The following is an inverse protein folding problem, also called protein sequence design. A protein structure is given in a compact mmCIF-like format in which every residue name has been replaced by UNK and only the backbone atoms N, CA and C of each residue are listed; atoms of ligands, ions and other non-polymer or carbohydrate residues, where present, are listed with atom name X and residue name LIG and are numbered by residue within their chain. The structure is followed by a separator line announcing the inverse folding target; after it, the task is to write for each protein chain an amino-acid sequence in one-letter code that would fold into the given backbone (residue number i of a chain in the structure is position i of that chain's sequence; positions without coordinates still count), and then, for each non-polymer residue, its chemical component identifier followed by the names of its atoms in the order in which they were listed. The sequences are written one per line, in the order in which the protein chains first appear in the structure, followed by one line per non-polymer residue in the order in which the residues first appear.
data_IF_783896993686
#
_entry.id   IF_783896993686
#
_cell.length_a   1.000
_cell.length_b   1.000
_cell.length_c   1.000
_cell.angle_alpha   90.00
_cell.angle_beta   90.00
_cell.angle_gamma   90.00
#
_symmetry.space_group_name_H-M   'P 1'
#
loop_
_entity.id
_entity.type
_entity.pdbx_description
1 polymer ?
#
# COMPACT_ATOMS: atom_id res chain seq x y z
N UNK A 1 -0.16 -8.23 12.41
CA UNK A 1 -1.42 -7.99 11.66
C UNK A 1 -1.83 -6.55 11.38
N UNK A 2 -2.52 -6.08 10.51
CA UNK A 2 -3.08 -4.57 11.09
C UNK A 2 -4.08 -4.55 11.30
N UNK A 3 -4.25 -3.87 11.96
CA UNK A 3 -5.34 -3.31 13.26
C UNK A 3 -6.92 -2.62 12.49
N UNK A 4 -7.46 -2.32 13.40
CA UNK A 4 -8.88 -1.78 12.96
C UNK A 4 -8.06 0.05 12.62
N UNK A 5 -7.67 0.57 13.00
CA UNK A 5 -7.09 1.92 13.05
C UNK A 5 -6.71 1.79 11.87
N UNK A 6 -5.84 1.03 11.28
CA UNK A 6 -5.07 1.05 10.31
C UNK A 6 -5.61 1.55 8.99
N UNK A 7 -7.28 0.15 8.96
CA UNK A 7 -8.31 0.17 8.12
C UNK A 7 -9.15 1.39 8.05
N UNK A 8 -9.14 2.56 8.97
CA UNK A 8 -10.11 3.29 9.01
C UNK A 8 -9.65 4.38 8.70
N UNK A 9 -7.88 4.46 8.88
CA UNK A 9 -7.33 5.80 7.95
C UNK A 9 -7.54 5.43 6.40
N UNK A 10 -7.60 4.46 5.85
CA UNK A 10 -6.93 4.23 4.54
C UNK A 10 -9.15 4.67 3.59
N UNK A 11 -10.26 4.01 4.42
CA UNK A 11 -11.18 4.03 3.64
C UNK A 11 -12.25 4.40 4.78
N UNK A 12 -13.68 4.25 4.71
CA UNK A 12 -14.82 5.49 5.52
C UNK A 12 -15.28 3.96 6.39
N UNK A 13 -15.16 2.53 5.32
CA UNK A 13 -15.51 1.10 5.85
C UNK A 13 -14.23 0.30 5.60
N UNK A 14 -13.85 0.23 6.72
CA UNK A 14 -12.53 -0.88 6.69
C UNK A 14 -12.62 -2.45 6.72
N UNK A 15 -13.80 -2.41 6.74
CA UNK A 15 -14.05 -3.75 5.87
C UNK A 15 -14.11 -4.40 4.61
N UNK A 16 -14.72 -2.72 4.15
CA UNK A 16 -14.09 -3.39 2.50
C UNK A 16 -12.87 -3.46 1.84
N UNK A 17 -12.00 -2.48 2.51
CA UNK A 17 -10.32 -2.76 2.40
C UNK A 17 -10.09 -4.08 3.09
N UNK A 18 -10.25 -4.48 3.53
CA UNK A 18 -10.08 -6.41 4.41
C UNK A 18 -10.71 -7.16 3.06
N UNK A 19 -11.59 -6.60 2.56
CA UNK A 19 -12.11 -7.71 1.83
C UNK A 19 -11.59 -7.25 -0.36
N UNK A 20 -11.35 -6.76 -0.20
CA UNK A 20 -10.52 -5.74 -1.45
C UNK A 20 -9.00 -6.53 -0.98
N UNK A 21 -8.22 -6.67 -0.25
CA UNK A 21 -7.59 -7.19 0.03
C UNK A 21 -7.39 -8.80 -0.40
N UNK A 22 -7.93 -9.54 0.49
CA UNK A 22 -8.13 -10.92 0.79
C UNK A 22 -9.11 -11.39 -1.10
N UNK A 23 -9.03 -10.77 -1.58
CA UNK A 23 -9.84 -10.88 -3.27
C UNK A 23 -8.86 -10.36 -4.20
N UNK A 24 -7.96 -9.76 -4.02
CA UNK A 24 -6.44 -9.72 -4.49
C UNK A 24 -6.89 -8.21 -5.79
N UNK A 25 -7.98 -7.57 -5.02
CA UNK A 25 -8.42 -6.31 -5.79
C UNK A 25 -7.18 -5.00 -5.60
N UNK A 26 -6.97 -5.09 -4.86
CA UNK A 26 -5.76 -4.49 -3.90
C UNK A 26 -4.20 -4.74 -3.42
N UNK A 27 -3.33 -4.52 -3.84
CA UNK A 27 -2.03 -4.88 -3.65
C UNK A 27 -1.52 -3.93 -2.99
N UNK A 28 -0.80 -5.07 -1.83
CA UNK A 28 -0.58 -4.73 -0.19
C UNK A 28 1.60 -4.99 -0.40
N UNK A 29 2.22 -4.06 -0.03
CA UNK A 29 3.53 -3.97 0.13
C UNK A 29 3.87 -3.40 1.75
N UNK A 30 4.88 -3.36 1.78
CA UNK A 30 5.80 -2.89 2.93
C UNK A 30 6.97 -2.77 2.30
N UNK A 31 7.24 -1.14 2.52
CA UNK A 31 8.17 -0.26 2.09
C UNK A 31 9.00 -0.81 0.67
N UNK A 32 7.68 -1.06 -0.29
CA UNK A 32 7.84 -1.85 -1.84
C UNK A 32 8.05 -3.08 -1.73
N UNK A 33 8.53 -4.09 -0.77
CA UNK A 33 8.49 -5.38 -0.52
C UNK A 33 7.70 -6.54 -1.15
N UNK A 34 7.60 -7.18 -2.13
CA UNK A 34 6.35 -8.13 -1.72
C UNK A 34 5.64 -8.86 -0.34
N UNK A 35 4.72 -8.53 -0.15
CA UNK A 35 4.09 -9.62 0.98
C UNK A 35 3.42 -10.44 0.76
N UNK A 36 3.01 -11.86 1.51
CA UNK A 36 2.35 -13.04 1.78
C UNK A 36 1.27 -12.29 2.45
N UNK A 37 -0.11 -12.87 1.79
CA UNK A 37 -1.20 -12.17 2.38
C UNK A 37 -1.53 -13.76 3.49
N UNK A 38 -1.80 -13.95 4.57
CA UNK A 38 -2.85 -14.86 5.15
C UNK A 38 -4.01 -14.68 4.86
N UNK A 39 -4.83 -16.00 4.34
CA UNK A 39 -6.19 -16.19 4.51
C UNK A 39 -6.63 -15.86 6.28
N UNK A 40 -7.86 -15.46 5.89
CA UNK A 40 -8.71 -15.25 7.17
C UNK A 40 -9.80 -13.68 7.04
N UNK A 41 -10.15 -13.63 8.13
CA UNK A 41 -10.85 -12.07 8.41
C UNK A 41 -10.38 -10.94 8.61
N UNK A 42 -9.12 -10.95 8.42
CA UNK A 42 -8.19 -9.40 8.42
C UNK A 42 -7.04 -9.16 7.71
N UNK A 43 -5.99 -8.46 7.74
CA UNK A 43 -4.79 -8.45 6.86
C UNK A 43 -3.95 -9.20 7.90
N UNK A 44 -3.52 -9.65 7.48
CA UNK A 44 -2.22 -10.64 8.17
C UNK A 44 -1.43 -10.58 7.30
N UNK A 45 -0.42 -10.14 7.47
CA UNK A 45 1.02 -10.54 6.08
C UNK A 45 2.45 -10.97 6.87
N UNK A 46 3.23 -11.17 5.78
CA UNK A 46 4.95 -11.72 6.12
C UNK A 46 5.42 -11.09 4.85
N UNK A 47 5.85 -9.98 5.86
CA UNK A 47 7.28 -9.98 4.18
C UNK A 47 8.72 -10.62 5.02
N UNK A 48 9.36 -10.22 4.09
CA UNK A 48 10.78 -10.53 4.14
C UNK A 48 11.43 -9.30 4.09
N UNK A 49 12.03 -8.56 5.83
CA UNK A 49 12.14 -7.56 5.57
C UNK A 49 14.13 -7.34 5.29
N UNK A 50 14.57 -8.31 4.62
CA UNK A 50 15.90 -8.10 4.16
C UNK A 50 15.86 -7.76 2.37
N UNK A 51 14.42 -7.29 2.13
CA UNK A 51 14.17 -6.76 0.93
C UNK A 51 13.39 -5.79 1.01
N UNK A 52 13.25 -4.68 2.56
CA UNK A 52 12.78 -3.76 2.79
C UNK A 52 13.60 -2.68 3.13
N UNK A 53 13.66 -1.47 2.64
CA UNK A 53 14.57 -0.12 2.64
C UNK A 53 15.30 -0.13 4.77
N UNK A 54 16.65 0.10 4.45
CA UNK A 54 17.20 0.03 5.86
C UNK A 54 16.57 1.11 6.89
N UNK A 55 15.74 1.50 7.93
CA UNK A 55 14.95 2.47 8.54
C UNK A 55 13.99 2.72 8.24
N UNK A 56 13.21 2.02 7.07
CA UNK A 56 12.11 2.48 7.07
C UNK A 56 10.85 2.16 8.03
N UNK A 57 11.40 1.25 9.18
CA UNK A 57 10.25 0.81 10.22
C UNK A 57 10.63 1.40 10.92
N UNK A 58 9.64 2.38 11.54
CA UNK A 58 9.43 3.72 12.64
C UNK A 58 9.17 2.68 13.96
N UNK A 59 9.45 3.20 15.29
CA UNK A 59 9.29 2.68 16.48
C UNK A 59 8.58 3.65 17.48
N UNK A 60 8.05 3.00 18.17
CA UNK A 60 6.91 3.84 19.33
C UNK A 60 7.36 3.23 20.84
N UNK A 61 7.45 4.16 22.05
CA UNK A 61 7.64 4.08 22.57
C UNK A 61 6.94 2.69 23.75
N UNK A 62 5.93 2.37 23.08
CA UNK A 62 5.14 0.60 22.98
C UNK A 62 5.77 -0.21 22.65
N UNK A 63 5.82 -1.38 22.98
CA UNK A 63 6.65 -2.24 22.35
C UNK A 63 5.59 -3.04 21.10
N UNK A 64 5.94 -1.99 20.00
CA UNK A 64 5.61 -2.36 18.66
C UNK A 64 6.26 -1.50 17.82
N UNK A 65 6.30 -1.95 16.40
CA UNK A 65 7.32 -1.34 15.18
C UNK A 65 6.00 -0.99 14.71
N UNK A 66 5.90 0.16 13.82
CA UNK A 66 5.71 1.04 12.69
C UNK A 66 5.57 0.70 11.33
N UNK A 67 4.85 -0.33 10.55
CA UNK A 67 5.48 -1.18 9.28
C UNK A 67 5.16 -0.01 8.39
N UNK A 68 6.02 0.29 7.10
CA UNK A 68 5.42 1.40 6.30
C UNK A 68 4.86 0.22 5.45
N UNK A 69 3.02 0.08 5.46
CA UNK A 69 2.42 -0.76 4.57
C UNK A 69 1.78 0.00 3.73
N UNK A 70 1.84 -0.13 2.34
CA UNK A 70 1.13 0.44 1.36
C UNK A 70 0.22 -0.09 0.84
N UNK A 71 -0.95 0.27 0.06
CA UNK A 71 -1.99 -0.10 -0.69
C UNK A 71 -1.81 0.41 -2.13
N UNK A 72 -2.11 -0.39 -2.81
CA UNK A 72 -2.05 0.05 -4.64
C UNK A 72 -3.46 -0.82 -5.28
N UNK A 73 -4.42 0.34 -5.98
CA UNK A 73 -5.42 -0.20 -6.29
C UNK A 73 -5.65 0.61 -7.42
N UNK A 74 -6.79 0.66 -8.25
CA UNK A 74 -7.35 1.32 -9.19
C UNK A 74 -7.80 2.51 -8.39
N UNK A 75 -8.11 3.92 -8.62
CA UNK A 75 -8.71 5.07 -8.34
C UNK A 75 -10.43 4.92 -7.94
N UNK A 76 -10.51 4.43 -9.27
CA UNK A 76 -11.77 4.02 -8.96
C UNK A 76 -12.78 2.65 -8.31
N UNK A 77 -11.51 1.85 -7.97
CA UNK A 77 -11.82 0.85 -6.48
C UNK A 77 -12.28 1.47 -5.23
N UNK A 78 -10.32 2.02 -5.47
CA UNK A 78 -10.76 3.00 -4.13
C UNK A 78 -11.74 4.04 -3.62
N UNK A 79 -12.01 4.85 -4.58
CA UNK A 79 -13.42 5.28 -4.24
C UNK A 79 -15.07 4.87 -4.32
N UNK A 80 -14.81 3.76 -4.99
CA UNK A 80 -15.94 2.69 -4.18
C UNK A 80 -15.91 1.73 -3.25
N UNK A 81 -14.83 1.60 -2.62
CA UNK A 81 -14.30 0.92 -1.76
C UNK A 81 -14.78 2.27 -0.26
N UNK A 82 -14.91 3.77 -0.50
CA UNK A 82 -15.48 4.15 0.45
C UNK A 82 -13.74 5.11 0.23
N UNK A 83 -13.01 5.38 -0.19
CA UNK A 83 -12.02 6.03 -0.18
C UNK A 83 -12.22 7.50 0.37
N UNK A 84 -11.33 8.16 0.72
CA UNK A 84 -11.05 9.64 1.25
C UNK A 84 -10.75 10.14 -0.62
N UNK A 85 -11.19 10.55 -1.77
CA UNK A 85 -11.12 10.90 -2.80
C UNK A 85 -10.95 12.52 -2.84
N UNK A 86 -11.05 13.23 -1.68
CA UNK A 86 -10.75 14.48 -1.93
C UNK A 86 -9.26 14.48 -1.46
N UNK A 87 -8.78 13.73 -0.64
CA UNK A 87 -7.34 13.64 -0.02
C UNK A 87 -6.35 12.60 -1.18
N UNK A 88 -6.76 12.84 -2.56
CA UNK A 88 -5.68 12.21 -3.80
C UNK A 88 -5.22 13.12 -3.75
N UNK A 89 -4.01 12.85 -3.85
CA UNK A 89 -2.60 13.72 -4.62
C UNK A 89 -1.73 13.28 -5.21
N UNK A 90 -1.09 13.89 -6.11
CA UNK A 90 -0.27 13.74 -7.62
C UNK A 90 0.91 13.34 -6.62
N UNK A 91 1.87 12.58 -7.36
CA UNK A 91 3.27 12.13 -7.28
C UNK A 91 3.94 13.48 -7.47
N UNK A 92 3.79 14.25 -8.22
CA UNK A 92 4.81 15.39 -8.42
C UNK A 92 4.35 16.50 -7.63
N UNK A 93 2.85 16.47 -7.52
CA UNK A 93 2.48 17.67 -5.88
C UNK A 93 3.13 16.94 -4.47
N UNK A 94 3.21 15.71 -4.56
CA UNK A 94 3.78 15.10 -3.34
C UNK A 94 5.59 15.30 -3.10
N UNK A 95 5.77 15.31 -4.48
CA UNK A 95 7.43 15.55 -4.18
C UNK A 95 7.83 16.71 -3.89
N UNK A 96 6.97 17.94 -4.77
CA UNK A 96 6.86 19.20 -4.21
C UNK A 96 6.95 19.56 -3.34
N UNK A 97 5.92 19.38 -2.84
CA UNK A 97 4.77 20.04 -1.40
C UNK A 97 5.48 18.57 -0.33
N UNK A 98 4.99 17.49 -0.41
CA UNK A 98 4.80 16.29 0.35
C UNK A 98 4.24 16.30 0.87
N UNK A 99 4.40 15.35 1.81
CA UNK A 99 3.57 14.55 3.35
C UNK A 99 2.82 15.57 3.81
N UNK A 100 1.57 15.51 4.46
CA UNK A 100 0.76 15.92 5.72
C UNK A 100 2.01 16.41 6.61
N UNK A 101 3.02 15.52 7.10
CA UNK A 101 3.83 15.88 8.17
C UNK A 101 5.06 15.61 7.46
N UNK A 102 5.42 16.79 7.99
CA UNK A 102 6.85 17.59 7.54
C UNK A 102 7.85 17.46 7.64
N UNK A 103 7.93 16.04 7.77
CA UNK A 103 9.30 15.00 7.84
C UNK A 103 10.11 15.02 7.20
N UNK A 104 11.54 15.02 7.60
CA UNK A 104 13.16 15.06 6.37
C UNK A 104 12.56 13.93 5.62
N UNK A 105 12.78 14.22 4.31
CA UNK A 105 12.59 13.10 3.25
C UNK A 105 13.68 12.44 2.43
N UNK A 106 13.56 11.14 2.19
CA UNK A 106 14.78 10.89 0.96
C UNK A 106 14.15 9.96 0.21
N UNK A 107 14.81 10.41 -0.79
CA UNK A 107 14.40 9.33 -2.40
C UNK A 107 14.95 8.55 -2.18
N UNK A 108 14.71 7.13 -2.28
CA UNK A 108 15.72 5.88 -3.29
C UNK A 108 15.05 5.27 -3.93
N UNK A 109 15.95 4.55 -5.05
CA UNK A 109 15.52 4.15 -6.17
C UNK A 109 14.46 3.17 -5.59
N UNK A 110 13.63 2.46 -6.02
CA UNK A 110 12.96 1.29 -6.07
C UNK A 110 13.93 -0.35 -6.09
N UNK A 111 13.97 -0.94 -4.96
CA UNK A 111 14.70 -2.08 -5.30
C UNK A 111 14.04 -2.71 -6.57
N UNK A 112 15.26 -3.00 -7.74
CA UNK A 112 14.52 -3.97 -9.12
C UNK A 112 14.32 -5.34 -8.87
N UNK A 113 14.69 -5.74 -7.70
CA UNK A 113 14.84 -7.19 -7.51
C UNK A 113 13.19 -7.34 -7.10
N UNK A 114 12.40 -6.40 -6.64
CA UNK A 114 11.48 -6.39 -6.25
C UNK A 114 10.31 -6.57 -6.90
N UNK A 115 9.27 -7.76 -7.14
CA UNK A 115 8.46 -7.71 -8.72
C UNK A 115 7.23 -7.18 -8.41
N UNK A 116 7.87 -5.78 -9.08
CA UNK A 116 6.18 -4.92 -8.86
C UNK A 116 5.29 -5.24 -9.59
N UNK A 117 4.24 -5.66 -9.09
CA UNK A 117 3.19 -6.18 -10.03
C UNK A 117 2.34 -5.21 -10.39
N UNK A 118 2.26 -3.93 -10.73
CA UNK A 118 1.60 -3.02 -11.39
C UNK A 118 2.06 -3.15 -13.11
N UNK A 119 3.13 -3.51 -13.35
CA UNK A 119 3.69 -3.96 -14.58
C UNK A 119 3.00 -5.29 -15.05
N UNK A 120 2.70 -6.16 -14.43
CA UNK A 120 2.29 -7.21 -14.91
C UNK A 120 0.62 -7.17 -14.73
N UNK A 121 -0.08 -6.22 -14.61
CA UNK A 121 -1.67 -5.82 -14.31
C UNK A 121 -1.68 -5.21 -15.62
N UNK A 122 -0.58 -3.93 -16.15
CA UNK A 122 -0.49 -2.93 -17.12
C UNK A 122 -0.68 -3.85 -18.79
N UNK A 123 0.27 -4.94 -18.58
CA UNK A 123 0.34 -6.13 -19.68
C UNK A 123 -0.68 -6.66 -19.56
N UNK A 124 -1.16 -6.69 -18.22
CA UNK A 124 -2.77 -7.52 -18.82
C UNK A 124 -3.80 -7.02 -20.05
N UNK A 125 -3.89 -5.65 -19.05
CA UNK A 125 -4.72 -4.22 -19.87
C UNK A 125 -4.48 -4.50 -21.14
N UNK A 126 -3.20 -4.00 -21.66
CA UNK A 126 -2.82 -4.37 -23.11
C UNK A 126 -3.22 -5.15 -24.15
N UNK A 127 -3.53 -6.30 -23.37
CA UNK A 127 -4.09 -7.48 -24.42
C UNK A 127 -5.48 -7.49 -24.53
N UNK A 128 -6.76 -6.96 -23.50
CA UNK A 128 -7.51 -7.62 -23.91
C UNK A 128 -8.35 -6.41 -24.19
N UNK A 129 -7.82 -4.79 -24.68
CA UNK A 129 -8.03 -4.00 -25.23
C UNK A 129 -7.98 -3.51 -26.95
N UNK A 130 -7.19 -4.95 -27.52
CA UNK A 130 -7.19 -5.26 -28.76
C UNK A 130 -8.01 -6.04 -29.61
N UNK A 131 -9.68 -5.43 -29.50
CA UNK A 131 -10.44 -6.49 -29.54
C UNK A 131 -11.52 -5.67 -30.19
#
# INVERSE_FOLDING_TARGET
GAGGSLRAGVTENPVNLTRSVQGLTTYVTVGGAPVYVWPGGGITLMVDVTRVPEGAFGYVPTPALVAPIEFTLRRDDYVRLGGYEAEIRSVEDIVAKGGEYLNPRRGTGAETNNPWPPLAQLRRAGSNGAG
#
